data_IF_977838099572
#
_entry.id   IF_977838099572
#
_cell.length_a   1.000
_cell.length_b   1.000
_cell.length_c   1.000
_cell.angle_alpha   90.00
_cell.angle_beta   90.00
_cell.angle_gamma   90.00
#
_symmetry.space_group_name_H-M   'P 1'
#
loop_
_entity.id
_entity.type
_entity.pdbx_description
1 polymer ?
#
# COMPACT_ATOMS: atom_id res chain seq x y z
N UNK A 1 -2.51 43.99 2.06
CA UNK A 1 -1.92 43.51 3.12
C UNK A 1 -0.94 42.88 2.44
N UNK A 2 0.32 43.04 2.39
CA UNK A 2 1.43 42.06 1.69
C UNK A 2 0.78 40.32 2.27
N UNK A 3 0.91 39.94 0.90
CA UNK A 3 0.29 38.52 0.72
C UNK A 3 1.82 37.63 1.48
N UNK A 4 2.01 37.09 2.89
CA UNK A 4 3.30 36.51 3.44
C UNK A 4 3.28 35.56 2.17
N UNK A 5 4.34 35.56 1.40
CA UNK A 5 4.73 34.40 0.49
C UNK A 5 4.95 33.03 1.26
N UNK A 6 4.66 32.11 1.26
CA UNK A 6 4.38 30.85 2.26
C UNK A 6 5.82 30.23 0.94
N UNK A 7 7.17 29.81 2.09
CA UNK A 7 8.03 29.44 1.59
C UNK A 7 7.71 27.92 0.65
N UNK A 8 7.20 27.31 1.14
CA UNK A 8 6.86 25.80 0.44
C UNK A 8 5.23 25.49 0.72
N UNK A 9 4.49 24.90 -0.59
CA UNK A 9 3.40 24.22 -0.50
C UNK A 9 3.64 22.35 -0.54
N UNK A 10 3.17 21.73 -0.01
CA UNK A 10 3.03 20.50 0.07
C UNK A 10 1.89 19.73 -0.65
N UNK A 11 1.37 19.10 -1.45
CA UNK A 11 0.33 18.58 -2.22
C UNK A 11 0.45 17.19 -1.72
N UNK A 12 -0.73 16.86 -1.04
CA UNK A 12 -1.05 15.54 -0.70
C UNK A 12 -0.65 14.89 0.99
N UNK A 13 -1.69 15.13 1.79
CA UNK A 13 -1.48 14.60 2.86
C UNK A 13 -1.62 13.13 3.72
N UNK A 14 -0.76 12.18 2.66
CA UNK A 14 -0.22 10.96 2.12
C UNK A 14 0.82 11.05 3.52
N UNK A 15 1.44 9.79 4.24
CA UNK A 15 2.71 9.83 5.27
C UNK A 15 3.35 10.22 4.43
N UNK A 16 3.91 10.65 3.16
CA UNK A 16 4.76 11.01 2.35
C UNK A 16 5.03 12.31 2.74
N UNK A 17 3.55 13.19 2.34
CA UNK A 17 3.44 14.54 2.56
C UNK A 17 3.33 14.94 3.96
N UNK A 18 3.05 14.34 4.56
CA UNK A 18 2.74 14.50 6.34
C UNK A 18 4.47 14.73 7.12
N UNK A 19 4.87 13.76 6.53
CA UNK A 19 6.45 13.43 7.21
C UNK A 19 7.17 14.72 6.68
N UNK A 20 7.08 14.94 5.29
CA UNK A 20 8.08 16.18 4.81
C UNK A 20 7.30 17.19 5.41
N UNK A 21 6.31 17.69 5.48
CA UNK A 21 5.63 18.66 6.28
C UNK A 21 6.11 19.21 7.20
N UNK A 22 6.24 17.98 7.99
CA UNK A 22 6.34 18.38 9.66
C UNK A 22 7.95 18.56 9.49
N UNK A 23 8.82 17.63 8.96
CA UNK A 23 10.21 18.73 8.59
C UNK A 23 10.61 19.64 8.68
N UNK A 24 9.85 19.97 7.40
CA UNK A 24 9.94 21.68 7.02
C UNK A 24 9.74 22.61 8.34
N UNK A 25 8.60 22.11 8.70
CA UNK A 25 8.13 23.15 9.25
C UNK A 25 8.98 23.03 10.90
N UNK A 26 9.63 22.14 11.50
CA UNK A 26 10.37 22.08 12.60
C UNK A 26 12.01 22.81 12.32
N UNK A 27 11.85 22.68 11.07
CA UNK A 27 13.08 23.51 10.57
C UNK A 27 12.71 25.02 10.38
N UNK A 28 11.65 25.70 10.77
CA UNK A 28 11.57 27.28 10.68
C UNK A 28 10.79 27.30 9.14
N UNK A 29 10.51 26.76 8.44
CA UNK A 29 10.06 27.04 7.42
C UNK A 29 8.44 27.12 7.08
N UNK A 30 7.73 28.30 6.29
CA UNK A 30 6.48 28.73 6.27
C UNK A 30 5.84 27.72 5.05
N UNK A 31 5.09 26.21 5.39
CA UNK A 31 4.49 25.20 5.14
C UNK A 31 2.87 25.21 5.08
N UNK A 32 2.53 25.39 3.76
CA UNK A 32 1.18 25.07 3.33
C UNK A 32 0.91 23.68 2.46
N UNK A 33 0.18 22.55 3.75
CA UNK A 33 -0.34 21.08 3.39
C UNK A 33 -1.11 21.44 2.46
N UNK A 34 -1.96 20.62 1.27
CA UNK A 34 -2.73 21.02 0.95
C UNK A 34 -3.30 19.23 0.52
N UNK A 35 -4.54 18.81 0.85
CA UNK A 35 -5.57 17.48 0.82
C UNK A 35 -6.59 17.93 -0.28
N UNK A 36 -6.78 17.16 -0.86
CA UNK A 36 -7.85 17.17 -1.45
C UNK A 36 -9.32 16.50 -1.24
N UNK A 37 -8.84 15.36 -0.05
CA UNK A 37 -9.83 14.71 0.76
C UNK A 37 -10.40 15.55 2.15
N UNK A 38 -11.27 14.86 3.00
CA UNK A 38 -11.57 15.63 3.80
C UNK A 38 -10.76 14.89 5.29
N UNK A 39 -9.96 14.21 5.30
CA UNK A 39 -8.59 13.67 6.19
C UNK A 39 -7.48 13.62 5.39
N UNK A 40 -6.49 13.38 6.61
CA UNK A 40 -4.95 12.95 6.17
C UNK A 40 -5.18 11.51 6.33
N UNK A 41 -3.63 11.10 5.60
CA UNK A 41 -3.29 9.60 5.77
C UNK A 41 -3.83 8.87 4.21
N UNK A 42 -3.70 9.25 3.43
CA UNK A 42 -4.26 9.12 1.73
C UNK A 42 -4.46 7.35 2.01
N UNK A 43 -4.10 6.18 1.49
CA UNK A 43 -4.03 5.17 1.40
C UNK A 43 -3.88 4.66 2.96
N UNK A 44 -3.94 5.09 3.72
CA UNK A 44 -4.19 4.71 5.21
C UNK A 44 -5.13 4.86 5.19
N UNK A 45 -6.43 4.33 5.74
CA UNK A 45 -7.72 4.04 6.07
C UNK A 45 -7.97 3.04 6.90
N UNK A 46 -8.28 3.48 8.04
CA UNK A 46 -9.02 2.66 9.08
C UNK A 46 -10.77 2.83 9.54
N UNK A 47 -11.49 2.18 9.58
CA UNK A 47 -12.83 2.21 10.13
C UNK A 47 -12.62 1.32 11.37
N UNK A 48 -13.71 2.25 12.17
CA UNK A 48 -14.12 1.02 13.48
C UNK A 48 -15.85 1.31 13.83
N UNK A 49 -15.58 -0.28 13.68
CA UNK A 49 -16.88 -0.82 13.67
C UNK A 49 -17.83 -1.51 14.73
N UNK A 50 -18.42 -1.62 15.71
CA UNK A 50 -18.85 -2.60 16.90
C UNK A 50 -18.01 -3.12 17.69
N UNK A 51 -17.17 -1.97 18.04
CA UNK A 51 -15.56 -2.04 18.60
C UNK A 51 -14.44 -2.79 17.59
N UNK A 52 -14.39 -3.08 17.08
CA UNK A 52 -13.75 -3.75 15.43
C UNK A 52 -12.96 -2.77 14.93
N UNK A 53 -11.49 -3.18 15.10
CA UNK A 53 -10.37 -2.33 13.90
C UNK A 53 -10.42 -2.82 12.44
N UNK A 54 -11.24 -1.80 11.32
CA UNK A 54 -10.90 -2.70 10.46
C UNK A 54 -10.15 -1.66 9.85
N UNK A 55 -8.84 -2.19 8.94
CA UNK A 55 -7.97 -1.48 8.06
C UNK A 55 -8.83 -2.06 6.74
N UNK A 56 -9.37 -0.50 5.37
CA UNK A 56 -9.89 -0.74 4.04
C UNK A 56 -8.11 -0.41 3.29
N UNK A 57 -7.09 0.12 3.60
CA UNK A 57 -6.13 0.32 3.05
C UNK A 57 -4.61 -0.64 3.64
N UNK A 58 -3.62 0.73 3.69
CA UNK A 58 -2.63 -0.43 4.15
C UNK A 58 -3.07 -1.05 6.07
N UNK A 59 -2.27 -2.08 6.31
CA UNK A 59 -2.54 -2.61 7.45
C UNK A 59 -1.30 -3.26 8.09
N UNK A 60 -0.50 -3.90 7.63
CA UNK A 60 0.93 -4.65 7.86
C UNK A 60 1.84 -3.62 7.75
N UNK A 61 2.86 -3.60 8.94
CA UNK A 61 3.87 -3.17 9.09
C UNK A 61 4.81 -4.47 8.64
N UNK A 62 5.67 -4.04 7.69
CA UNK A 62 6.49 -5.02 6.96
C UNK A 62 7.88 -5.10 7.73
N UNK A 63 8.49 -6.39 8.65
CA UNK A 63 9.28 -6.10 9.39
C UNK A 63 9.85 -4.84 9.91
N UNK A 64 11.12 -4.68 10.53
CA UNK A 64 11.44 -3.37 11.39
C UNK A 64 12.29 -2.34 10.45
N UNK A 65 11.82 -1.94 9.39
CA UNK A 65 12.34 -0.26 8.81
C UNK A 65 11.96 0.48 9.67
N UNK A 66 13.34 0.59 9.58
CA UNK A 66 14.36 1.71 11.12
C UNK A 66 13.47 3.35 11.26
N UNK A 67 12.86 3.79 10.64
CA UNK A 67 12.47 5.33 10.08
C UNK A 67 11.03 5.24 10.18
N UNK A 68 9.91 4.38 10.39
CA UNK A 68 8.90 3.32 10.69
C UNK A 68 8.78 3.55 11.96
N UNK A 69 9.75 2.51 12.57
CA UNK A 69 9.86 2.18 14.10
C UNK A 69 9.95 3.59 14.84
N UNK A 70 10.90 4.07 14.62
CA UNK A 70 11.57 5.53 15.23
C UNK A 70 10.02 6.09 15.45
N UNK A 71 9.55 6.52 14.14
CA UNK A 71 8.34 7.24 14.21
C UNK A 71 7.39 6.46 15.09
N UNK A 72 6.83 5.10 14.69
CA UNK A 72 6.10 4.64 16.02
C UNK A 72 6.28 4.51 17.42
N UNK A 73 7.58 4.44 18.06
CA UNK A 73 8.39 5.13 19.18
C UNK A 73 7.87 6.33 19.72
N UNK A 74 8.22 7.45 18.87
CA UNK A 74 7.77 8.66 18.83
C UNK A 74 6.50 8.82 19.26
N UNK A 75 5.42 8.03 18.91
CA UNK A 75 4.27 8.33 18.84
C UNK A 75 3.47 7.86 19.73
N UNK A 76 4.33 7.00 20.43
CA UNK A 76 4.03 5.65 21.36
C UNK A 76 2.72 5.26 21.47
N UNK A 77 3.16 4.74 20.03
CA UNK A 77 1.55 3.87 19.34
C UNK A 77 2.18 2.29 19.86
N UNK A 78 1.42 1.16 20.13
CA UNK A 78 1.20 -0.03 20.09
C UNK A 78 1.36 -1.20 19.16
N UNK A 79 2.25 -2.03 19.19
CA UNK A 79 2.13 -2.76 18.12
C UNK A 79 2.19 -4.07 18.33
N UNK A 80 1.98 -5.04 17.81
CA UNK A 80 1.61 -6.38 17.98
C UNK A 80 2.17 -6.93 16.65
N UNK A 81 3.00 -8.39 16.90
CA UNK A 81 3.39 -9.07 15.88
C UNK A 81 2.19 -10.28 15.89
N UNK A 82 1.61 -10.19 14.16
CA UNK A 82 0.81 -11.44 14.11
C UNK A 82 1.88 -12.66 14.45
N UNK A 83 0.51 -13.86 14.96
CA UNK A 83 1.33 -14.68 15.34
C UNK A 83 -0.22 -15.66 15.43
N UNK A 84 0.58 -17.23 15.03
CA UNK A 84 -0.91 -18.32 15.06
C UNK A 84 -0.21 -19.07 13.76
N UNK A 85 -1.18 -20.67 13.69
CA UNK A 85 -1.18 -21.27 12.38
C UNK A 85 -1.34 -20.41 11.03
N UNK A 86 -0.96 -20.91 10.23
CA UNK A 86 -0.92 -20.90 9.00
C UNK A 86 -1.96 -22.29 8.16
N UNK A 87 -2.72 -21.95 7.50
CA UNK A 87 -3.48 -22.79 6.86
C UNK A 87 -3.64 -22.63 5.25
N UNK A 88 -3.83 -23.88 4.83
CA UNK A 88 -3.50 -23.89 3.37
C UNK A 88 -4.55 -25.01 2.95
N UNK A 89 -5.32 -24.51 1.71
CA UNK A 89 -6.72 -25.13 0.91
C UNK A 89 -6.17 -25.89 0.01
N UNK A 90 -6.08 -27.27 -0.41
CA UNK A 90 -5.60 -27.83 -1.86
C UNK A 90 -6.43 -28.89 -2.08
N UNK A 91 -6.87 -29.29 -2.93
CA UNK A 91 -7.62 -30.14 -3.64
C UNK A 91 -8.57 -30.80 -2.61
N UNK A 92 -9.48 -29.72 -2.13
CA UNK A 92 -10.84 -30.27 -1.56
C UNK A 92 -10.26 -29.90 0.33
N UNK A 93 -9.08 -30.12 0.82
CA UNK A 93 -8.43 -29.83 2.21
C UNK A 93 -7.87 -28.81 2.37
N UNK A 94 -8.10 -29.29 3.65
CA UNK A 94 -7.39 -27.81 4.64
C UNK A 94 -6.69 -28.49 5.74
N UNK A 95 -5.69 -27.99 5.94
CA UNK A 95 -4.36 -28.22 6.57
C UNK A 95 -3.36 -27.52 7.02
N UNK A 96 -2.89 -27.43 8.36
CA UNK A 96 -1.96 -26.82 8.70
C UNK A 96 -0.47 -27.40 8.36
N UNK A 97 0.19 -26.81 7.73
CA UNK A 97 1.65 -27.08 7.00
C UNK A 97 2.63 -26.84 7.47
N UNK A 98 3.63 -27.65 8.44
CA UNK A 98 4.88 -26.79 9.41
C UNK A 98 5.34 -26.59 7.93
N UNK A 99 6.06 -25.04 8.29
CA UNK A 99 7.14 -24.34 7.44
C UNK A 99 8.15 -24.96 6.30
N UNK A 100 8.86 -25.99 7.23
CA UNK A 100 9.68 -26.87 6.44
C UNK A 100 9.67 -27.73 5.58
N UNK A 101 8.38 -28.46 5.15
CA UNK A 101 7.89 -29.33 4.55
C UNK A 101 6.80 -28.81 3.14
N UNK A 102 7.22 -27.11 2.65
CA UNK A 102 5.99 -26.39 2.08
C UNK A 102 6.62 -26.51 0.69
N UNK A 103 6.08 -27.35 -0.90
CA UNK A 103 6.55 -26.89 -1.79
C UNK A 103 6.56 -25.05 -2.05
N UNK A 104 5.71 -24.48 -1.25
CA UNK A 104 5.36 -23.05 -1.39
C UNK A 104 6.84 -22.34 -1.04
N UNK A 105 7.99 -22.72 0.04
CA UNK A 105 9.26 -22.62 0.02
C UNK A 105 9.83 -22.48 -0.81
N UNK A 106 9.84 -23.43 -2.04
CA UNK A 106 10.33 -23.58 -3.43
C UNK A 106 10.12 -22.27 -4.42
N UNK A 107 8.97 -21.99 -4.31
CA UNK A 107 8.51 -20.67 -4.70
C UNK A 107 9.00 -19.34 -4.66
N UNK A 108 9.88 -19.35 -3.17
CA UNK A 108 10.58 -18.35 -2.46
C UNK A 108 11.54 -18.52 -2.95
N UNK A 109 12.36 -19.95 -3.17
CA UNK A 109 13.84 -19.97 -4.14
C UNK A 109 13.67 -19.71 -5.06
N UNK A 110 12.42 -19.00 -6.33
CA UNK A 110 12.42 -18.99 -7.36
C UNK A 110 12.85 -17.32 -7.50
N UNK A 111 12.55 -16.25 -6.47
CA UNK A 111 12.31 -14.98 -6.07
C UNK A 111 13.83 -14.66 -5.58
N UNK A 112 14.36 -15.64 -4.88
CA UNK A 112 15.64 -15.34 -4.01
C UNK A 112 16.61 -15.54 -5.25
N UNK A 113 16.72 -16.32 -6.17
CA UNK A 113 17.57 -16.20 -7.43
C UNK A 113 17.75 -15.02 -8.00
N UNK A 114 16.34 -13.95 -7.51
CA UNK A 114 16.39 -12.91 -8.39
C UNK A 114 17.10 -11.88 -7.43
N UNK A 115 17.35 -12.06 -6.51
CA UNK A 115 18.30 -10.51 -5.81
C UNK A 115 20.14 -10.98 -6.32
N UNK A 116 20.22 -12.12 -7.04
CA UNK A 116 21.68 -12.51 -7.57
C UNK A 116 21.75 -12.49 -9.21
N UNK A 117 20.63 -12.18 -9.72
CA UNK A 117 20.27 -12.12 -10.92
C UNK A 117 20.74 -10.77 -11.68
N UNK A 118 21.83 -11.12 -12.63
CA UNK A 118 22.76 -9.91 -13.58
C UNK A 118 22.25 -10.20 -14.73
N UNK A 119 21.46 -10.81 -15.46
CA UNK A 119 20.56 -10.50 -16.62
C UNK A 119 19.94 -9.17 -16.92
N UNK A 120 19.20 -9.13 -18.56
CA UNK A 120 18.99 -7.96 -18.41
C UNK A 120 17.94 -8.01 -17.65
N UNK A 121 17.08 -7.02 -17.55
CA UNK A 121 15.40 -6.32 -16.98
C UNK A 121 14.20 -6.84 -17.87
N UNK A 122 13.54 -7.97 -17.80
CA UNK A 122 12.86 -8.85 -18.38
C UNK A 122 12.08 -8.80 -17.54
N UNK A 123 10.44 -8.97 -18.41
CA UNK A 123 9.15 -9.51 -17.22
C UNK A 123 9.14 -10.79 -16.68
N UNK A 124 8.92 -11.08 -15.12
CA UNK A 124 8.92 -12.08 -14.65
C UNK A 124 8.50 -13.42 -15.03
N UNK A 125 7.47 -12.94 -16.09
CA UNK A 125 7.00 -14.25 -17.11
C UNK A 125 8.14 -15.22 -18.11
N UNK A 126 8.54 -14.17 -18.62
CA UNK A 126 9.65 -14.35 -19.34
C UNK A 126 11.04 -14.74 -18.81
N UNK A 127 11.32 -14.69 -17.87
CA UNK A 127 12.33 -14.71 -16.70
C UNK A 127 11.90 -16.78 -16.30
N UNK A 128 10.43 -17.11 -16.25
CA UNK A 128 9.97 -18.17 -15.84
C UNK A 128 10.22 -19.08 -16.95
N UNK A 129 10.22 -18.53 -18.42
CA UNK A 129 9.97 -19.39 -19.14
C UNK A 129 11.92 -19.81 -19.74
N UNK A 130 12.20 -18.80 -20.10
CA UNK A 130 13.79 -18.56 -20.05
C UNK A 130 14.44 -20.02 -19.02
N UNK A 131 14.17 -19.66 -18.12
CA UNK A 131 14.58 -20.67 -16.71
C UNK A 131 13.72 -21.96 -16.84
N UNK A 132 13.12 -22.21 -17.31
CA UNK A 132 12.02 -23.64 -17.59
C UNK A 132 11.33 -23.74 -16.27
N UNK A 133 11.09 -23.02 -15.36
CA UNK A 133 10.55 -23.03 -14.31
C UNK A 133 9.62 -24.04 -13.86
N UNK A 134 9.54 -25.28 -13.22
CA UNK A 134 8.49 -26.13 -13.52
C UNK A 134 6.92 -25.68 -13.14
N UNK A 135 6.14 -26.04 -13.59
CA UNK A 135 4.48 -25.35 -13.67
C UNK A 135 4.53 -25.89 -12.06
N UNK A 136 4.61 -26.51 -11.49
CA UNK A 136 3.92 -26.30 -10.16
C UNK A 136 4.92 -24.89 -9.67
N UNK A 137 5.99 -24.79 -9.14
CA UNK A 137 6.88 -23.56 -8.93
C UNK A 137 6.14 -22.09 -9.64
N UNK A 138 6.20 -22.26 -10.88
CA UNK A 138 5.19 -21.36 -11.30
C UNK A 138 4.19 -20.69 -10.99
N UNK A 139 3.24 -21.29 -10.83
CA UNK A 139 1.93 -20.81 -10.59
C UNK A 139 2.23 -20.64 -9.28
N UNK A 140 2.66 -20.57 -8.12
CA UNK A 140 2.47 -20.31 -7.03
C UNK A 140 3.93 -19.14 -6.80
N UNK A 141 4.43 -19.32 -7.63
CA UNK A 141 5.50 -17.57 -7.78
C UNK A 141 4.83 -16.57 -8.14
N UNK A 142 4.11 -17.12 -9.54
CA UNK A 142 3.24 -15.65 -10.27
C UNK A 142 1.77 -15.46 -9.08
N UNK A 143 1.67 -16.43 -8.39
CA UNK A 143 0.20 -16.14 -7.37
C UNK A 143 0.57 -14.87 -6.18
N UNK A 144 2.43 -15.45 -5.69
CA UNK A 144 3.24 -14.56 -5.21
C UNK A 144 3.40 -12.97 -5.68
N UNK A 145 4.16 -13.06 -6.79
CA UNK A 145 4.23 -12.09 -7.43
C UNK A 145 2.90 -10.63 -7.73
N UNK A 146 1.40 -11.54 -8.08
CA UNK A 146 0.42 -10.62 -8.39
C UNK A 146 -0.13 -10.19 -6.77
N UNK A 147 -0.29 -11.34 -6.31
CA UNK A 147 -1.00 -11.03 -4.57
C UNK A 147 0.24 -10.13 -3.89
N UNK A 148 1.14 -10.31 -3.68
CA UNK A 148 2.31 -9.33 -2.66
C UNK A 148 2.28 -7.79 -3.61
N UNK A 149 2.45 -7.72 -4.81
CA UNK A 149 2.86 -6.66 -5.50
C UNK A 149 1.68 -5.83 -6.32
N UNK A 150 0.73 -6.37 -5.84
CA UNK A 150 -0.47 -6.20 -6.70
C UNK A 150 -0.03 -6.19 -8.49
N UNK A 151 0.90 -6.84 -8.83
CA UNK A 151 1.31 -6.70 -10.46
C UNK A 151 1.03 -7.51 -11.45
N UNK A 152 0.68 -7.59 -12.45
CA UNK A 152 1.17 -8.25 -13.97
C UNK A 152 2.18 -8.53 -13.81
N UNK A 153 2.54 -10.33 -13.84
CA UNK A 153 3.67 -11.00 -13.97
C UNK A 153 4.50 -10.42 -15.29
N UNK A 154 3.44 -10.60 -16.41
CA UNK A 154 3.67 -10.58 -17.55
C UNK A 154 4.29 -8.98 -17.68
N UNK A 155 4.68 -8.01 -16.86
CA UNK A 155 4.85 -6.52 -16.78
C UNK A 155 6.00 -6.40 -15.90
N UNK A 156 6.09 -6.76 -14.64
CA UNK A 156 7.40 -6.32 -13.37
C UNK A 156 8.19 -6.60 -14.10
N UNK A 157 9.18 -6.04 -13.66
CA UNK A 157 10.40 -6.16 -13.86
C UNK A 157 11.03 -7.47 -12.97
N UNK A 158 11.78 -8.21 -13.45
CA UNK A 158 13.00 -9.48 -12.32
C UNK A 158 13.81 -8.47 -11.31
N UNK A 159 14.46 -7.02 -12.47
CA UNK A 159 15.65 -7.00 -11.30
C UNK A 159 14.47 -6.04 -10.37
N UNK A 160 13.94 -5.59 -10.71
CA UNK A 160 12.83 -4.82 -9.52
C UNK A 160 12.38 -5.89 -8.34
N UNK A 161 12.22 -7.05 -8.88
CA UNK A 161 11.90 -7.92 -7.92
C UNK A 161 12.99 -8.62 -6.53
N UNK A 162 13.80 -8.67 -7.78
CA UNK A 162 15.70 -8.97 -6.87
C UNK A 162 15.51 -8.01 -5.87
N UNK A 163 15.78 -6.51 -6.18
CA UNK A 163 15.59 -5.64 -5.23
C UNK A 163 14.96 -5.88 -4.17
N UNK A 164 13.94 -5.84 -4.18
CA UNK A 164 12.31 -5.82 -3.64
C UNK A 164 13.13 -6.83 -2.40
N UNK A 165 13.18 -8.20 -3.02
CA UNK A 165 13.66 -9.09 -2.14
C UNK A 165 15.05 -9.37 -1.35
N UNK A 166 15.78 -8.52 -2.11
CA UNK A 166 16.71 -7.85 -1.17
C UNK A 166 16.74 -6.68 0.13
N UNK A 167 15.96 -6.29 -0.11
CA UNK A 167 15.31 -5.13 0.79
C UNK A 167 14.67 -5.55 2.00
N UNK A 168 13.78 -6.23 1.39
CA UNK A 168 13.15 -7.35 2.32
C UNK A 168 13.63 -8.00 3.55
N UNK A 169 14.53 -8.58 2.65
CA UNK A 169 15.55 -9.54 3.69
C UNK A 169 16.70 -8.38 4.93
N UNK A 170 16.82 -7.30 4.42
CA UNK A 170 17.40 -6.04 5.68
C UNK A 170 16.72 -5.44 6.94
N UNK A 171 15.25 -5.87 6.15
CA UNK A 171 14.69 -5.03 7.37
C UNK A 171 13.65 -6.56 8.30
N UNK A 172 13.87 -7.77 8.08
CA UNK A 172 13.14 -8.68 8.39
C UNK A 172 11.32 -8.93 8.12
N UNK A 173 11.64 -8.45 6.85
CA UNK A 173 10.51 -8.39 5.75
C UNK A 173 9.00 -9.63 6.20
N UNK A 174 9.65 -11.03 6.42
CA UNK A 174 8.57 -11.77 6.27
C UNK A 174 8.36 -11.45 8.12
N UNK A 175 8.62 -10.68 8.55
CA UNK A 175 7.88 -10.26 9.87
C UNK A 175 6.46 -9.98 9.84
N UNK A 176 5.80 -9.65 10.72
CA UNK A 176 4.61 -9.12 10.24
C UNK A 176 3.61 -8.51 11.60
N UNK A 177 3.36 -6.97 11.55
CA UNK A 177 3.71 -6.44 12.50
C UNK A 177 1.63 -5.44 12.30
N UNK A 178 0.88 -5.07 13.08
CA UNK A 178 -0.23 -4.10 13.37
C UNK A 178 0.17 -3.08 14.32
N UNK A 179 -0.42 -2.31 13.81
CA UNK A 179 -0.61 -0.89 15.12
C UNK A 179 -2.36 -1.39 15.86
N UNK A 180 -2.28 -1.56 17.31
CA UNK A 180 -2.96 -2.18 18.00
C UNK A 180 -4.32 -1.36 17.85
N UNK A 181 -4.48 0.08 17.49
CA UNK A 181 -5.96 0.67 17.77
C UNK A 181 -5.83 1.50 16.42
N UNK A 182 -5.16 0.76 15.29
CA UNK A 182 -5.35 1.32 14.19
C UNK A 182 -4.29 1.93 13.52
N UNK A 183 -3.97 1.69 11.99
CA UNK A 183 -2.81 2.45 11.20
C UNK A 183 -2.98 4.11 10.88
N UNK A 184 -4.21 4.93 10.85
CA UNK A 184 -5.09 5.86 10.85
C UNK A 184 -3.97 6.54 12.00
N UNK A 185 -3.91 6.45 13.21
CA UNK A 185 -2.68 7.16 14.43
C UNK A 185 -1.44 7.85 13.82
N UNK A 186 -0.87 7.00 13.18
CA UNK A 186 0.10 7.36 12.31
C UNK A 186 0.35 8.51 11.73
N UNK A 187 -0.20 9.08 10.75
CA UNK A 187 -0.89 9.59 10.26
C UNK A 187 -1.51 11.09 10.37
N UNK A 188 -2.12 10.82 11.74
CA UNK A 188 -3.09 11.72 12.80
C UNK A 188 -2.05 12.45 13.35
N UNK A 189 -0.96 11.29 14.52
CA UNK A 189 0.17 11.88 14.71
C UNK A 189 1.04 12.81 14.10
N UNK A 190 1.70 12.55 12.78
CA UNK A 190 2.22 13.17 12.13
C UNK A 190 1.68 14.61 11.85
N UNK A 191 0.16 14.53 11.58
CA UNK A 191 -0.05 15.84 11.49
C UNK A 191 -0.68 16.82 12.41
N UNK A 192 -0.56 15.98 13.50
CA UNK A 192 -0.32 16.99 14.92
C UNK A 192 0.92 17.91 15.02
N UNK A 193 1.66 17.18 14.84
CA UNK A 193 3.51 17.65 15.04
C UNK A 193 3.48 18.77 14.00
N UNK A 194 2.89 18.66 12.87
CA UNK A 194 3.27 19.71 11.54
C UNK A 194 2.35 20.41 11.85
N UNK A 195 1.48 20.63 12.57
CA UNK A 195 0.47 21.80 13.30
C UNK A 195 0.99 22.23 14.54
N UNK A 196 1.64 21.52 15.54
CA UNK A 196 2.01 22.13 16.73
C UNK A 196 3.60 22.92 16.41
N UNK A 197 4.30 22.25 14.95
CA UNK A 197 5.62 23.38 14.20
C UNK A 197 4.81 24.34 13.45
N UNK A 198 3.78 24.83 13.36
CA UNK A 198 3.25 26.07 13.26
C UNK A 198 2.67 25.92 11.46
N UNK A 199 2.66 24.62 10.57
CA UNK A 199 2.33 24.29 9.76
C UNK A 199 0.73 24.71 9.66
N UNK A 200 0.22 24.89 7.89
CA UNK A 200 -1.18 24.97 7.83
C UNK A 200 -1.36 23.83 6.60
N UNK A 201 -2.58 23.23 7.41
CA UNK A 201 -3.08 22.26 6.99
C UNK A 201 -4.80 22.74 6.31
N UNK A 202 -4.88 22.42 4.56
CA UNK A 202 -6.12 22.45 4.09
C UNK A 202 -6.49 21.60 3.27
N UNK A 203 -7.49 21.43 4.17
CA UNK A 203 -8.05 19.80 3.72
C UNK A 203 -9.63 20.24 2.53
N UNK A 204 -10.17 19.12 1.99
CA UNK A 204 -11.16 19.78 0.51
C UNK A 204 -10.48 20.39 -0.23
N UNK A 205 -9.36 20.58 -0.63
CA UNK A 205 -8.66 21.40 -1.50
C UNK A 205 -7.81 20.50 -2.42
N UNK A 206 -9.05 20.25 -3.53
CA UNK A 206 -8.27 19.62 -4.77
C UNK A 206 -7.87 20.64 -5.91
N UNK A 207 -5.98 20.54 -5.83
CA UNK A 207 -5.16 20.67 -6.51
C UNK A 207 -5.58 20.44 -8.21
N UNK A 208 -5.49 21.51 -8.96
CA UNK A 208 -5.90 20.88 -10.85
C UNK A 208 -5.05 21.52 -11.56
N UNK A 209 -3.96 22.53 -11.02
CA UNK A 209 -3.16 22.83 -11.77
C UNK A 209 -2.23 23.81 -10.93
N UNK A 210 -0.68 23.11 -11.76
CA UNK A 210 0.90 23.55 -10.37
C UNK A 210 1.43 24.42 -11.98
N UNK A 211 1.35 25.52 -11.84
CA UNK A 211 2.44 26.24 -12.50
C UNK A 211 3.37 26.63 -12.16
N UNK A 212 4.69 26.58 -12.84
CA UNK A 212 5.81 27.08 -12.13
C UNK A 212 7.04 27.95 -13.15
N UNK A 213 7.82 28.29 -12.20
CA UNK A 213 9.21 28.45 -13.37
C UNK A 213 10.62 28.71 -11.57
N UNK A 214 12.22 28.83 -12.08
CA UNK A 214 13.11 28.74 -11.17
C UNK A 214 12.55 29.21 -9.90
N UNK A 215 11.85 28.82 -8.76
CA UNK A 215 11.87 29.84 -7.45
C UNK A 215 10.75 30.66 -7.62
N UNK A 216 9.76 30.16 -8.09
CA UNK A 216 8.04 30.47 -8.33
C UNK A 216 7.34 29.22 -8.31
N UNK A 217 6.41 29.41 -7.63
CA UNK A 217 5.18 27.97 -8.12
C UNK A 217 3.74 28.97 -7.49
N UNK A 218 3.19 28.35 -8.32
CA UNK A 218 1.66 28.98 -8.43
C UNK A 218 0.89 27.49 -8.40
N UNK A 219 -0.17 27.42 -7.28
CA UNK A 219 -1.08 25.97 -7.29
C UNK A 219 -2.13 26.72 -7.13
N UNK A 220 -3.01 26.27 -8.02
CA UNK A 220 -4.62 26.77 -8.35
C UNK A 220 -5.73 25.05 -8.38
N UNK A 221 -6.63 25.41 -8.05
CA UNK A 221 -7.59 24.50 -8.00
C UNK A 221 -8.78 24.83 -7.15
N UNK A 222 -9.43 24.00 -6.41
CA UNK A 222 -10.81 24.62 -5.46
C UNK A 222 -11.54 23.86 -4.49
N UNK A 223 -11.63 24.82 -3.56
CA UNK A 223 -11.94 24.36 -2.06
C UNK A 223 -13.51 23.96 -1.43
N UNK A 224 -13.80 23.04 -1.68
CA UNK A 224 -15.22 23.29 -0.81
C UNK A 224 -16.08 23.82 -2.16
N UNK A 225 -15.46 23.60 -3.48
CA UNK A 225 -16.06 23.97 -4.75
C UNK A 225 -15.88 25.42 -5.01
N UNK A 226 -15.05 26.02 -4.16
CA UNK A 226 -14.49 27.84 -4.85
C UNK A 226 -13.07 27.23 -4.85
N UNK A 227 -12.90 28.68 -6.04
CA UNK A 227 -11.35 28.48 -6.89
C UNK A 227 -10.76 29.37 -5.62
N UNK A 228 -9.36 28.61 -5.66
CA UNK A 228 -8.23 28.85 -4.62
C UNK A 228 -7.29 29.07 -5.66
N UNK A 229 -6.13 29.98 -5.02
CA UNK A 229 -4.65 29.83 -5.59
C UNK A 229 -4.28 29.92 -4.34
N UNK A 230 -2.90 29.64 -4.50
CA UNK A 230 -1.68 29.44 -3.40
C UNK A 230 -0.52 29.40 -4.11
N UNK A 231 0.48 30.77 -3.96
CA UNK A 231 2.06 30.57 -4.24
C UNK A 231 2.75 30.68 -3.41
N UNK A 232 4.43 30.02 -3.88
CA UNK A 232 5.32 29.70 -3.00
C UNK A 232 6.86 29.83 -3.50
N UNK A 233 7.73 29.21 -2.73
CA UNK A 233 9.11 29.38 -3.82
C UNK A 233 9.71 28.04 -4.24
N UNK A 234 8.45 27.36 -3.55
CA UNK A 234 8.64 25.42 -4.03
C UNK A 234 7.84 24.87 -3.33
N UNK A 235 7.48 24.07 -4.35
CA UNK A 235 6.35 22.74 -4.12
C UNK A 235 7.06 21.44 -3.87
N UNK A 236 6.55 20.68 -3.31
CA UNK A 236 7.00 19.29 -3.04
C UNK A 236 5.85 18.72 -3.73
N UNK A 237 5.67 17.54 -4.10
CA UNK A 237 4.33 16.98 -4.69
C UNK A 237 4.72 15.61 -4.55
N UNK A 238 3.02 15.60 -3.82
CA UNK A 238 3.53 13.82 -2.60
C UNK A 238 2.15 12.95 -3.87
N UNK A 239 1.35 13.33 -4.46
CA UNK A 239 0.46 12.68 -5.32
C UNK A 239 0.58 11.48 -5.40
N UNK A 240 -0.23 10.20 -5.14
CA UNK A 240 -0.10 9.17 -5.90
C UNK A 240 -0.26 9.08 -7.36
N UNK A 241 0.64 7.71 -7.70
CA UNK A 241 0.95 7.39 -8.68
C UNK A 241 0.21 7.27 -10.26
N UNK A 242 -1.28 6.79 -9.58
CA UNK A 242 -2.27 6.86 -10.07
C UNK A 242 -2.73 7.87 -10.62
N UNK A 243 -2.79 9.39 -9.42
CA UNK A 243 -3.39 10.46 -9.68
C UNK A 243 -2.26 11.35 -11.07
N UNK A 244 -0.71 10.88 -10.83
CA UNK A 244 -0.15 11.77 -11.84
C UNK A 244 -0.24 10.86 -13.21
N UNK A 245 -0.27 9.99 -13.75
CA UNK A 245 -0.97 9.02 -14.71
C UNK A 245 -1.85 9.69 -15.27
N UNK A 246 -3.39 9.63 -14.62
CA UNK A 246 -4.33 10.33 -15.17
C UNK A 246 -4.43 11.59 -15.57
N UNK A 247 -3.24 11.93 -15.07
CA UNK A 247 -3.44 13.58 -15.19
C UNK A 247 -4.06 14.46 -14.81
N UNK A 248 -4.65 14.45 -13.83
CA UNK A 248 -5.63 15.02 -12.64
C UNK A 248 -5.13 16.36 -12.21
N UNK A 249 -3.96 16.79 -12.60
CA UNK A 249 -3.17 17.80 -12.15
C UNK A 249 -2.87 18.17 -13.50
N UNK A 250 -2.58 19.45 -14.18
CA UNK A 250 -1.52 19.93 -14.96
C UNK A 250 -0.34 21.03 -14.27
N UNK A 251 0.61 20.13 -15.06
CA UNK A 251 1.69 20.85 -14.85
C UNK A 251 2.30 21.39 -15.76
N UNK A 252 2.66 22.72 -15.66
CA UNK A 252 3.10 24.12 -16.74
C UNK A 252 4.25 24.53 -16.10
N UNK A 253 5.36 24.16 -16.75
CA UNK A 253 5.57 22.82 -17.79
C UNK A 253 5.66 21.82 -17.06
N UNK A 254 5.46 20.87 -18.28
CA UNK A 254 5.50 19.45 -17.14
C UNK A 254 7.05 18.70 -16.84
N UNK A 255 7.63 18.45 -15.94
CA UNK A 255 8.86 18.32 -15.52
C UNK A 255 9.03 17.19 -15.67
N UNK A 256 10.28 16.35 -15.64
CA UNK A 256 10.62 15.04 -15.92
C UNK A 256 9.92 14.03 -15.25
N UNK A 257 9.47 14.17 -13.79
CA UNK A 257 9.33 13.40 -12.82
C UNK A 257 8.14 12.96 -13.22
N UNK A 258 7.19 13.98 -13.20
CA UNK A 258 5.86 13.60 -14.09
C UNK A 258 5.76 12.57 -15.36
N UNK A 259 6.95 13.27 -16.58
CA UNK A 259 7.32 11.65 -17.53
C UNK A 259 7.97 10.56 -17.38
N UNK A 260 8.31 10.62 -15.93
CA UNK A 260 9.06 9.19 -15.51
C UNK A 260 7.62 8.35 -15.10
N UNK A 261 6.98 9.17 -14.43
CA UNK A 261 6.20 8.29 -14.02
C UNK A 261 4.92 7.71 -15.07
N UNK A 262 5.13 8.01 -15.96
CA UNK A 262 4.01 6.83 -17.13
C UNK A 262 4.89 5.68 -17.56
N UNK A 263 6.02 5.78 -16.92
CA UNK A 263 6.95 3.86 -17.46
C UNK A 263 6.62 3.29 -15.70
N UNK A 264 6.51 4.09 -14.99
CA UNK A 264 6.01 2.87 -13.47
C UNK A 264 4.61 2.42 -14.00
N UNK A 265 3.60 1.52 -13.22
CA UNK A 265 2.87 0.90 -13.28
C UNK A 265 1.65 0.82 -11.65
N UNK A 266 0.58 1.07 -11.53
CA UNK A 266 -0.36 1.48 -10.41
C UNK A 266 -1.08 0.10 -10.46
N UNK A 267 -0.80 -0.97 -9.62
CA UNK A 267 -1.37 -1.71 -9.07
C UNK A 267 -2.68 -1.90 -8.67
N UNK A 268 -3.43 -3.32 -9.03
CA UNK A 268 -4.80 -3.40 -8.50
C UNK A 268 -4.93 -4.19 -7.32
N UNK A 269 -5.44 -3.90 -6.17
CA UNK A 269 -6.22 -5.00 -5.24
C UNK A 269 -6.93 -4.74 -4.75
N UNK A 270 -7.63 -5.83 -4.52
CA UNK A 270 -8.93 -5.90 -3.47
C UNK A 270 -9.06 -6.42 -2.58
N UNK A 271 -9.31 -5.67 -1.63
CA UNK A 271 -9.55 -5.83 0.06
C UNK A 271 -10.50 -5.89 0.35
N UNK A 272 -11.04 -6.78 1.05
CA UNK A 272 -12.16 -6.73 2.05
C UNK A 272 -12.48 -7.26 3.19
N UNK A 273 -12.84 -6.95 4.53
CA UNK A 273 -12.86 -7.63 5.52
C UNK A 273 -14.46 -7.51 6.19
N UNK A 274 -14.98 -8.93 6.22
CA UNK A 274 -16.24 -9.68 6.94
C UNK A 274 -16.06 -9.88 8.26
N UNK A 275 -17.38 -9.12 8.83
CA UNK A 275 -17.15 -8.88 10.14
C UNK A 275 -18.23 -10.45 10.48
N UNK A 276 -18.43 -11.36 11.62
CA UNK A 276 -19.35 -12.17 11.65
C UNK A 276 -19.57 -11.84 13.21
N UNK A 277 -20.65 -12.82 13.66
CA UNK A 277 -21.39 -12.76 14.62
C UNK A 277 -20.78 -14.12 15.86
N UNK A 278 -20.30 -15.04 15.31
CA UNK A 278 -19.24 -15.89 16.02
C UNK A 278 -18.56 -16.17 14.40
N UNK A 279 -16.64 -16.68 15.23
CA UNK A 279 -15.70 -17.35 14.42
C UNK A 279 -16.59 -19.02 13.86
N UNK A 280 -17.48 -18.96 13.06
CA UNK A 280 -17.33 -20.20 12.07
C UNK A 280 -16.61 -20.94 11.71
N UNK A 281 -15.09 -20.32 11.45
CA UNK A 281 -13.93 -21.24 10.98
C UNK A 281 -13.41 -21.88 12.60
N UNK A 282 -13.67 -21.67 13.24
CA UNK A 282 -12.53 -22.36 14.83
C UNK A 282 -13.24 -23.59 14.99
N UNK A 283 -14.50 -24.37 14.32
CA UNK A 283 -14.88 -25.54 14.76
C UNK A 283 -15.47 -26.36 13.55
N UNK A 284 -15.17 -25.64 12.08
CA UNK A 284 -15.24 -26.12 11.15
C UNK A 284 -14.69 -27.84 11.30
N UNK A 285 -15.75 -28.76 10.93
CA UNK A 285 -15.49 -30.17 10.48
C UNK A 285 -14.48 -30.18 9.14
N UNK A 286 -13.95 -29.51 8.75
CA UNK A 286 -12.77 -29.50 7.38
C UNK A 286 -11.85 -29.24 8.25
N UNK A 287 -11.22 -29.43 9.79
CA UNK A 287 -10.36 -28.74 10.32
C UNK A 287 -9.98 -30.21 10.92
N UNK A 288 -8.83 -30.61 11.30
CA UNK A 288 -8.40 -32.07 11.73
C UNK A 288 -8.70 -31.86 13.33
N UNK A 289 -9.22 -32.33 14.07
CA UNK A 289 -9.57 -31.76 15.74
C UNK A 289 -8.73 -31.44 16.39
N UNK A 290 -6.84 -32.37 15.91
CA UNK A 290 -6.18 -31.88 16.66
C UNK A 290 -5.77 -30.40 15.92
N UNK A 291 -6.15 -30.15 15.17
CA UNK A 291 -5.74 -28.08 14.20
C UNK A 291 -7.07 -27.53 14.61
N UNK A 292 -8.21 -27.50 14.98
CA UNK A 292 -8.74 -26.87 15.58
C UNK A 292 -8.74 -25.82 15.90
N UNK A 293 -9.27 -25.04 15.27
CA UNK A 293 -8.73 -23.35 16.40
C UNK A 293 -9.10 -22.13 15.25
N UNK A 294 -8.24 -20.91 15.95
CA UNK A 294 -8.23 -19.83 15.31
C UNK A 294 -7.14 -19.57 14.54
N UNK A 295 -6.48 -19.17 13.25
CA UNK A 295 -5.42 -19.04 12.38
C UNK A 295 -4.64 -17.55 12.18
N UNK A 296 -3.96 -17.38 11.71
CA UNK A 296 -3.66 -16.11 10.87
C UNK A 296 -3.31 -15.87 9.77
N UNK A 297 -3.17 -17.01 9.24
CA UNK A 297 -3.18 -16.78 7.25
C UNK A 297 -3.86 -18.28 6.68
N UNK A 298 -4.51 -17.96 5.53
CA UNK A 298 -5.47 -19.03 5.14
C UNK A 298 -4.68 -18.94 3.88
N UNK A 299 -3.87 -19.84 3.07
CA UNK A 299 -4.01 -19.53 1.47
C UNK A 299 -5.04 -20.63 0.97
N UNK A 300 -5.53 -20.11 -0.44
CA UNK A 300 -6.12 -20.72 -1.07
C UNK A 300 -6.47 -20.38 -2.43
N UNK A 301 -4.74 -20.69 -3.01
CA UNK A 301 -4.03 -20.39 -4.63
C UNK A 301 -5.37 -20.96 -5.45
N UNK A 302 -6.23 -21.70 -5.34
CA UNK A 302 -7.07 -22.14 -6.51
C UNK A 302 -8.35 -21.83 -6.53
N UNK A 303 -9.01 -20.79 -5.27
CA UNK A 303 -10.13 -20.11 -5.30
C UNK A 303 -9.99 -18.34 -5.45
N UNK A 304 -11.10 -17.65 -5.35
CA UNK A 304 -11.02 -16.08 -5.43
C UNK A 304 -11.31 -15.53 -4.25
N UNK A 305 -11.59 -14.81 -3.00
CA UNK A 305 -10.02 -14.80 -3.20
C UNK A 305 -9.06 -16.09 -2.67
N UNK A 306 -7.60 -15.92 -2.83
CA UNK A 306 -6.98 -16.88 -2.62
C UNK A 306 -5.90 -16.80 -1.24
N UNK A 307 -5.99 -15.40 -0.82
CA UNK A 307 -5.80 -15.11 0.80
C UNK A 307 -6.45 -14.41 1.34
N UNK A 308 -6.67 -15.49 2.77
CA UNK A 308 -7.18 -14.41 3.88
C UNK A 308 -6.66 -14.74 5.30
N UNK A 309 -6.59 -13.44 6.19
CA UNK A 309 -6.35 -14.13 7.07
C UNK A 309 -7.11 -13.06 8.48
N UNK A 310 -6.83 -13.36 9.97
CA UNK A 310 -7.73 -13.13 10.64
C UNK A 310 -6.47 -11.77 11.76
N UNK A 311 -7.11 -10.97 13.06
CA UNK A 311 -5.87 -10.16 13.30
C UNK A 311 -5.13 -10.83 14.64
N UNK A 312 -5.43 -12.15 15.00
CA UNK A 312 -4.33 -12.94 15.95
C UNK A 312 -3.09 -12.27 15.63
N UNK A 313 -2.62 -12.29 17.43
CA UNK A 313 -2.89 -12.75 18.70
C UNK A 313 -4.39 -11.94 19.09
N UNK A 314 -5.13 -11.07 18.09
CA UNK A 314 -5.85 -10.15 19.39
C UNK A 314 -7.51 -11.24 18.41
N UNK A 315 -8.15 -11.09 19.56
CA UNK A 315 -9.44 -11.65 19.40
C UNK A 315 -10.71 -10.97 18.54
N UNK A 316 -10.67 -11.75 17.65
CA UNK A 316 -11.58 -10.51 16.70
C UNK A 316 -12.50 -11.92 15.33
N UNK A 317 -13.87 -11.33 15.63
CA UNK A 317 -14.74 -12.27 14.67
C UNK A 317 -14.54 -11.42 13.25
N UNK A 318 -13.72 -11.34 12.84
CA UNK A 318 -13.05 -10.66 11.30
C UNK A 318 -12.26 -11.37 10.50
N UNK A 319 -12.47 -11.62 8.83
CA UNK A 319 -12.04 -12.21 8.53
C UNK A 319 -11.66 -11.43 7.16
N UNK A 320 -10.41 -11.11 6.72
CA UNK A 320 -9.81 -10.54 5.63
C UNK A 320 -9.51 -11.27 4.52
N UNK A 321 -9.79 -10.72 3.30
CA UNK A 321 -9.80 -11.34 1.99
C UNK A 321 -8.74 -10.29 1.04
N UNK A 322 -8.18 -10.92 0.28
CA UNK A 322 -7.43 -10.40 -0.47
C UNK A 322 -7.12 -11.13 -1.86
N UNK A 323 -7.29 -10.04 -2.49
CA UNK A 323 -6.19 -10.57 -4.46
C UNK A 323 -5.63 -9.34 -4.55
N UNK A 324 -4.96 -10.03 -5.32
CA UNK A 324 -3.69 -8.87 -6.08
C UNK A 324 -3.53 -8.75 -7.50
N UNK A 325 -3.04 -7.80 -8.03
CA UNK A 325 -3.10 -8.05 -9.94
C UNK A 325 -4.00 -8.13 -10.71
N UNK A 326 -3.75 -8.94 -12.06
CA UNK A 326 -4.83 -8.44 -12.85
C UNK A 326 -6.07 -10.11 -12.32
N UNK A 327 -6.04 -11.11 -11.46
CA UNK A 327 -6.90 -11.63 -10.56
C UNK A 327 -7.68 -11.15 -9.78
N UNK A 328 -7.12 -9.70 -9.38
CA UNK A 328 -8.56 -8.74 -8.96
C UNK A 328 -9.76 -8.39 -10.24
N UNK A 329 -9.13 -8.20 -11.12
CA UNK A 329 -9.97 -7.04 -12.39
C UNK A 329 -11.68 -8.08 -12.13
N UNK A 330 -12.04 -9.09 -12.16
CA UNK A 330 -13.54 -9.49 -12.02
C UNK A 330 -13.91 -8.91 -11.07
N UNK A 331 -13.34 -8.75 -9.69
CA UNK A 331 -13.87 -8.47 -8.47
C UNK A 331 -14.06 -6.67 -8.04
N UNK A 332 -13.74 -5.62 -9.67
CA UNK A 332 -13.70 -4.58 -9.38
C UNK A 332 -14.97 -3.82 -9.47
N UNK A 333 -16.09 -4.57 -10.40
CA UNK A 333 -17.28 -3.81 -10.13
C UNK A 333 -18.06 -4.38 -9.01
N UNK A 334 -17.97 -5.17 -8.12
CA UNK A 334 -18.93 -5.61 -6.89
C UNK A 334 -18.58 -4.90 -5.90
N UNK A 335 -19.77 -4.72 -4.97
CA UNK A 335 -20.04 -3.78 -3.95
C UNK A 335 -19.18 -4.44 -2.66
N UNK A 336 -19.33 -4.07 -1.71
CA UNK A 336 -19.07 -4.78 -0.67
C UNK A 336 -20.30 -5.76 -0.14
N UNK A 337 -20.88 -5.34 -0.08
CA UNK A 337 -21.84 -6.64 0.15
C UNK A 337 -22.14 -7.80 -0.70
N UNK A 338 -21.61 -7.31 -2.21
CA UNK A 338 -21.61 -8.72 -2.92
C UNK A 338 -20.54 -9.40 -3.29
N UNK A 339 -19.01 -8.66 -2.38
CA UNK A 339 -18.07 -9.29 -2.23
C UNK A 339 -18.27 -10.24 -0.99
N UNK A 340 -18.96 -10.04 0.34
CA UNK A 340 -19.22 -10.69 1.25
C UNK A 340 -20.02 -11.80 0.68
N UNK A 341 -21.42 -11.81 -0.08
CA UNK A 341 -21.87 -12.75 -0.73
C UNK A 341 -20.92 -14.08 -1.40
N UNK A 342 -20.08 -13.50 -2.25
CA UNK A 342 -19.14 -14.24 -3.05
C UNK A 342 -18.30 -15.26 -2.49
N UNK A 343 -18.05 -14.33 -1.65
CA UNK A 343 -16.82 -14.78 -0.27
C UNK A 343 -17.55 -15.79 0.66
N UNK A 344 -19.12 -16.18 0.47
CA UNK A 344 -19.19 -16.91 1.77
C UNK A 344 -19.52 -18.31 0.80
N UNK A 345 -19.59 -18.42 -0.47
CA UNK A 345 -19.52 -19.50 -1.60
C UNK A 345 -18.37 -19.97 -1.44
N UNK A 346 -16.84 -19.31 -1.21
CA UNK A 346 -15.66 -19.48 -1.47
C UNK A 346 -15.30 -20.07 0.09
N UNK A 347 -15.96 -19.45 1.16
CA UNK A 347 -15.69 -20.32 2.73
C UNK A 347 -16.57 -21.19 2.74
N UNK A 348 -17.60 -21.37 2.17
CA UNK A 348 -18.26 -22.65 1.81
C UNK A 348 -17.46 -23.90 2.13
N UNK A 349 -16.74 -23.71 0.44
CA UNK A 349 -15.97 -24.56 -0.21
C UNK A 349 -14.71 -24.96 0.72
N UNK A 350 -14.39 -23.83 1.35
CA UNK A 350 -13.01 -24.06 2.30
C UNK A 350 -13.19 -24.99 3.33
N UNK A 351 -14.33 -24.18 4.19
CA UNK A 351 -14.54 -24.74 5.43
C UNK A 351 -15.78 -26.00 5.81
N UNK A 352 -16.18 -26.44 4.05
CA UNK A 352 -17.48 -27.73 4.03
C UNK A 352 -18.61 -26.98 4.96
N UNK A 353 -18.79 -26.07 5.26
CA UNK A 353 -20.34 -25.56 5.31
C UNK A 353 -21.14 -25.26 4.73
N UNK A 354 -22.32 -24.96 4.71
CA UNK A 354 -23.58 -24.65 3.92
C UNK A 354 -23.33 -22.67 4.12
N UNK A 355 -23.06 -22.48 2.64
CA UNK A 355 -23.01 -20.93 2.48
C UNK A 355 -24.07 -20.07 2.92
N UNK A 356 -24.95 -20.45 3.41
CA UNK A 356 -26.33 -20.02 3.58
C UNK A 356 -25.96 -19.29 5.31
N UNK A 357 -25.28 -20.95 5.78
CA UNK A 357 -25.12 -20.51 7.53
C UNK A 357 -24.09 -19.96 7.69
N UNK A 358 -22.93 -19.80 6.71
CA UNK A 358 -22.11 -18.52 6.72
C UNK A 358 -22.67 -16.90 6.52
N UNK A 359 -23.51 -17.10 5.71
CA UNK A 359 -24.49 -15.76 5.70
C UNK A 359 -25.38 -15.17 6.58
N UNK A 360 -25.81 -16.51 7.28
CA UNK A 360 -26.62 -15.76 7.87
C UNK A 360 -25.89 -15.26 9.36
N UNK A 361 -24.58 -15.71 9.67
CA UNK A 361 -23.58 -15.15 10.19
C UNK A 361 -22.91 -14.15 10.26
N UNK A 362 -23.10 -13.80 8.64
CA UNK A 362 -22.33 -12.36 8.19
C UNK A 362 -23.39 -10.80 8.61
N UNK A 363 -22.22 -10.18 9.65
CA UNK A 363 -22.84 -8.79 10.05
C UNK A 363 -22.60 -7.86 9.21
N UNK A 364 -21.61 -7.79 8.54
CA UNK A 364 -21.34 -6.86 7.43
C UNK A 364 -19.71 -6.66 6.41
N UNK A 365 -19.42 -6.30 5.58
CA UNK A 365 -18.47 -6.44 4.64
C UNK A 365 -18.08 -5.08 4.62
N UNK A 366 -16.39 -4.86 4.67
CA UNK A 366 -16.21 -3.48 4.68
C UNK A 366 -14.72 -3.39 3.57
N UNK A 367 -15.12 -2.42 2.78
CA UNK A 367 -14.15 -2.14 1.74
C UNK A 367 -13.84 -1.13 0.88
N UNK A 368 -12.34 -0.41 0.83
CA UNK A 368 -12.47 0.56 -0.55
C UNK A 368 -12.16 0.66 -1.73
N UNK A 369 -12.91 1.19 -2.51
CA UNK A 369 -12.28 1.03 -4.15
C UNK A 369 -11.27 1.60 -4.11
N UNK A 370 -10.10 1.30 -4.21
CA UNK A 370 -8.65 2.32 -4.54
C UNK A 370 -8.47 2.62 -6.31
N UNK A 371 -8.75 1.38 -6.64
CA UNK A 371 -8.75 1.37 -8.24
C UNK A 371 -10.26 2.74 -8.81
N UNK A 372 -10.84 3.03 -8.59
CA UNK A 372 -12.15 3.85 -8.04
C UNK A 372 -11.78 4.97 -7.84
N UNK A 373 -11.39 5.26 -6.58
CA UNK A 373 -10.94 6.42 -5.85
C UNK A 373 -10.07 7.47 -6.79
N UNK A 374 -11.18 8.45 -7.36
CA UNK A 374 -10.37 9.62 -7.61
C UNK A 374 -9.16 10.43 -7.31
N UNK A 375 -8.79 9.61 -6.05
CA UNK A 375 -7.59 10.47 -5.47
C UNK A 375 -6.49 9.56 -5.19
N UNK A 376 -6.27 8.45 -6.13
CA UNK A 376 -5.61 7.49 -5.93
C UNK A 376 -5.30 6.54 -8.02
N UNK A 377 -6.68 6.15 -7.86
CA UNK A 377 -6.26 5.40 -9.55
C UNK A 377 -5.64 4.41 -8.88
N UNK A 378 -5.84 3.16 -7.84
CA UNK A 378 -5.16 2.11 -7.56
C UNK A 378 -4.76 2.24 -6.41
N UNK A 379 -4.17 1.12 -6.35
CA UNK A 379 -3.45 0.40 -4.98
C UNK A 379 -2.47 0.59 -4.15
N UNK A 380 -1.43 0.57 -4.95
CA UNK A 380 0.30 1.03 -4.73
C UNK A 380 0.76 0.55 -5.82
N UNK A 381 2.03 0.98 -6.20
CA UNK A 381 3.16 1.14 -7.52
C UNK A 381 4.22 -0.12 -7.36
N UNK A 382 3.95 -0.59 -8.48
CA UNK A 382 5.23 -1.65 -8.97
C UNK A 382 6.09 -1.53 -10.71
N UNK A 383 7.22 -1.69 -10.52
CA UNK A 383 8.06 -1.20 -11.64
C UNK A 383 8.24 -2.49 -12.60
N UNK A 384 7.59 -2.22 -13.86
CA UNK A 384 7.93 -2.70 -14.91
C UNK A 384 9.62 -3.17 -15.48
N UNK A 385 9.85 -3.83 -16.23
CA UNK A 385 10.79 -4.28 -16.91
C UNK A 385 11.55 -3.01 -17.57
N UNK A 386 12.51 -2.87 -17.36
CA UNK A 386 13.52 -1.98 -17.95
C UNK A 386 13.44 -0.22 -17.03
N UNK A 387 12.24 -0.26 -16.21
CA UNK A 387 11.78 0.97 -15.70
C UNK A 387 12.74 1.21 -14.20
N UNK A 388 13.08 0.34 -13.97
CA UNK A 388 14.00 0.68 -12.60
C UNK A 388 14.79 2.27 -12.17
N UNK A 389 15.23 2.45 -13.44
CA UNK A 389 15.66 4.34 -13.39
C UNK A 389 14.59 5.46 -13.35
N UNK A 390 13.43 4.80 -13.59
CA UNK A 390 12.40 6.10 -13.32
C UNK A 390 12.12 6.22 -12.07
N UNK A 391 12.50 5.33 -11.28
CA UNK A 391 12.15 5.82 -9.60
C UNK A 391 13.11 6.58 -8.51
N UNK A 392 14.56 6.44 -9.43
CA UNK A 392 15.75 7.68 -9.15
C UNK A 392 15.16 8.79 -10.31
N UNK A 393 14.88 8.85 -11.33
CA UNK A 393 14.90 10.11 -11.73
C UNK A 393 13.99 10.99 -11.24
N UNK A 394 12.97 10.07 -11.07
CA UNK A 394 11.45 11.03 -9.81
C UNK A 394 12.31 11.43 -8.85
N UNK A 395 13.10 11.19 -8.18
CA UNK A 395 13.95 11.85 -6.91
C UNK A 395 14.77 13.52 -7.25
N UNK A 396 15.15 13.31 -8.73
CA UNK A 396 15.99 14.32 -8.62
C UNK A 396 15.09 15.95 -8.80
N UNK A 397 15.57 16.77 -8.10
CA UNK A 397 14.57 18.13 -7.79
C UNK A 397 14.56 18.85 -9.17
N UNK A 398 13.74 19.50 -9.43
CA UNK A 398 13.57 20.11 -10.60
C UNK A 398 14.02 22.03 -10.75
N UNK A 399 14.57 22.64 -10.58
CA UNK A 399 15.45 23.53 -10.77
C UNK A 399 15.43 24.11 -9.32
N UNK A 400 15.68 23.33 -8.68
CA UNK A 400 15.36 23.77 -7.15
C UNK A 400 13.90 24.28 -6.68
N UNK A 401 13.20 23.95 -7.09
CA UNK A 401 11.87 24.53 -7.26
C UNK A 401 10.58 23.53 -7.01
N UNK A 402 10.57 22.19 -7.75
CA UNK A 402 9.83 21.15 -7.92
C UNK A 402 10.46 19.78 -7.06
N UNK A 403 9.99 19.57 -6.27
CA UNK A 403 10.36 18.04 -5.61
C UNK A 403 9.10 17.22 -5.79
N UNK A 404 9.69 16.01 -5.58
CA UNK A 404 8.80 14.86 -5.47
C UNK A 404 9.21 13.65 -4.66
N UNK A 405 7.47 12.97 -4.14
CA UNK A 405 8.00 11.94 -2.77
C UNK A 405 6.49 11.32 -3.02
N UNK A 406 6.72 10.11 -2.43
CA UNK A 406 5.92 9.17 -2.47
C UNK A 406 6.25 7.92 -2.40
N UNK A 407 5.34 6.67 -2.21
CA UNK A 407 5.79 5.10 -2.29
C UNK A 407 6.66 4.71 -3.76
N UNK A 408 6.15 5.41 -4.77
CA UNK A 408 6.60 5.17 -6.04
C UNK A 408 8.03 5.87 -6.38
N UNK A 409 7.89 6.38 -5.78
CA UNK A 409 9.85 7.06 -5.65
C UNK A 409 10.92 7.00 -5.08
N UNK A 410 10.36 5.39 -4.56
CA UNK A 410 11.40 5.19 -3.49
C UNK A 410 12.26 4.42 -4.37
N UNK A 411 13.90 4.49 -3.77
CA UNK A 411 14.85 3.52 -4.27
C UNK A 411 15.81 2.41 -4.34
N UNK A 412 14.60 1.90 -3.02
CA UNK A 412 15.66 1.05 -2.50
C UNK A 412 14.82 -0.87 -2.37
N UNK A 413 13.96 -0.61 -3.09
CA UNK A 413 13.34 -1.97 -3.41
C UNK A 413 12.01 -1.87 -2.42
N UNK A 414 11.36 -1.06 -1.61
CA UNK A 414 9.95 -1.21 -0.74
C UNK A 414 8.84 -0.51 -1.41
N UNK A 415 8.94 -0.38 -2.80
CA UNK A 415 7.61 0.10 -3.62
C UNK A 415 6.53 -0.18 -3.04
N UNK A 416 5.31 0.45 -3.07
CA UNK A 416 4.11 0.12 -2.64
C UNK A 416 4.33 -0.16 -0.60
N UNK A 417 4.81 0.70 -0.03
CA UNK A 417 5.10 0.56 1.09
C UNK A 417 4.90 1.98 1.82
N UNK A 418 4.51 1.55 3.48
CA UNK A 418 4.04 2.96 4.08
C UNK A 418 5.40 3.65 4.42
N UNK A 419 6.20 2.90 5.10
CA UNK A 419 7.85 3.22 4.97
C UNK A 419 8.61 3.89 3.47
N UNK A 420 8.49 3.36 2.82
CA UNK A 420 9.15 3.92 1.25
C UNK A 420 8.30 5.20 1.10
N UNK A 421 7.00 5.41 1.80
CA UNK A 421 6.34 6.47 1.59
C UNK A 421 6.65 7.57 2.55
N UNK A 422 7.11 7.59 4.18
CA UNK A 422 7.49 8.05 5.00
C UNK A 422 8.94 8.52 4.77
N UNK A 423 9.63 7.16 4.29
CA UNK A 423 11.20 7.60 3.77
C UNK A 423 11.66 8.80 2.81
N UNK A 424 10.27 8.17 1.43
CA UNK A 424 10.91 9.44 0.12
C UNK A 424 10.55 10.97 0.82
N UNK A 425 9.41 11.26 1.83
CA UNK A 425 8.71 12.16 2.00
C UNK A 425 10.37 13.09 3.07
N UNK A 426 10.83 12.53 3.92
CA UNK A 426 11.72 12.49 5.06
C UNK A 426 12.92 12.86 3.94
N UNK A 427 13.51 12.08 2.65
CA UNK A 427 14.57 12.90 1.67
C UNK A 427 14.45 13.65 1.57
N UNK A 428 13.05 14.12 0.56
CA UNK A 428 12.65 15.77 -0.36
C UNK A 428 12.32 16.45 0.55
N UNK A 429 12.12 16.30 2.26
CA UNK A 429 12.26 17.17 2.97
C UNK A 429 14.06 17.81 3.31
N UNK A 430 14.86 16.67 3.27
CA UNK A 430 16.18 17.03 3.14
C UNK A 430 17.21 17.53 2.46
N UNK A 431 16.33 17.67 0.34
CA UNK A 431 16.31 17.95 0.00
C UNK A 431 16.02 19.42 -0.57
N UNK A 432 15.22 20.10 0.01
CA UNK A 432 14.79 21.31 0.19
C UNK A 432 15.49 22.36 1.05
N UNK A 433 15.96 21.48 3.01
CA UNK A 433 16.71 22.27 3.47
C UNK A 433 18.12 22.01 2.95
N UNK A 434 18.73 21.45 1.87
CA UNK A 434 20.09 21.98 1.72
C UNK A 434 20.22 23.08 0.96
N UNK A 435 21.41 24.12 1.25
CA UNK A 435 21.75 25.16 0.55
C UNK A 435 21.95 25.42 -1.00
#
# INVERSE_FOLDING_TARGET
MPTSTTDIIVIGAGVAGLAAARSLAEAGRSVVLLEAGSRVGGRILTLRENEEIIEVGAEFIHGRPPELWSLIEEAGLETYELDGPTLRFREGRLNTTPPAANPEDQSFTVLKQLESYTGPDIPFSKYLDRHQVPEQLRGTSIGYVEGFNAADHRIIGVQSLGLQQAAEEEIEGDRLFRLRNGYDQLPEFLCEKFKAAGGQLSLNTLVERVEWSAGQVQVSGSRAGQPVTHTAKQALITLPLGVLQQRVVEFVPVPLPVLEARRLRMGNARRFTMMFREKFWVDSAATNPAESGDFSFLFSFGTVPPVWWTPLPQTSNTLTAWIGGPRAEPLANLTPAMLGDAACETLSEIFSIEADDIRAELIGTFSHDWQRDGLSFGSYSYVPAGALDACTKMTIPVDHTLYFAGEHTDTTGHWGTVHAALRSGLRAAGQILQP
#
